data_IF_156403547470
#
_entry.id   IF_156403547470
#
_cell.length_a   1.000
_cell.length_b   1.000
_cell.length_c   1.000
_cell.angle_alpha   90.00
_cell.angle_beta   90.00
_cell.angle_gamma   90.00
#
_symmetry.space_group_name_H-M   'P 1'
#
loop_
_entity.id
_entity.type
_entity.pdbx_description
1 polymer ?
#
# COMPACT_ATOMS: atom_id res chain seq x y z
N UNK A 1 5.80 -18.40 -11.04
CA UNK A 1 4.07 -18.16 -10.66
C UNK A 1 4.12 -16.35 -10.69
N UNK A 2 2.96 -15.93 -10.85
CA UNK A 2 3.27 -14.47 -10.31
C UNK A 2 2.29 -14.60 -9.46
N UNK A 3 2.93 -13.88 -7.98
CA UNK A 3 2.06 -13.98 -6.95
C UNK A 3 0.84 -13.35 -6.89
N UNK A 4 -0.17 -12.98 -6.70
CA UNK A 4 -1.35 -11.96 -6.65
C UNK A 4 -1.37 -11.69 -5.16
N UNK A 5 -1.15 -10.21 -4.55
CA UNK A 5 -1.53 -9.61 -3.45
C UNK A 5 -2.86 -10.23 -2.96
N UNK A 6 -3.06 -10.22 -1.30
CA UNK A 6 -4.04 -10.64 -0.64
C UNK A 6 -5.37 -9.42 -0.66
N UNK A 7 -6.19 -9.09 -1.64
CA UNK A 7 -6.62 -8.12 -1.75
C UNK A 7 -7.53 -8.35 -0.45
N UNK A 8 -8.49 -9.95 -0.59
CA UNK A 8 -9.75 -9.93 0.50
C UNK A 8 -9.32 -9.60 1.79
N UNK A 9 -7.89 -10.14 1.83
CA UNK A 9 -7.65 -9.36 3.46
C UNK A 9 -7.40 -7.74 3.40
N UNK A 10 -6.92 -7.09 2.60
CA UNK A 10 -7.02 -5.38 2.02
C UNK A 10 -8.26 -5.32 2.00
N UNK A 11 -9.22 -5.56 1.76
CA UNK A 11 -10.83 -4.26 2.10
C UNK A 11 -11.10 -5.21 3.02
N UNK A 12 -10.62 -5.54 4.06
CA UNK A 12 -11.07 -5.40 5.59
C UNK A 12 -10.62 -4.33 5.71
N UNK A 13 -9.74 -4.02 5.68
CA UNK A 13 -8.90 -2.53 5.93
C UNK A 13 -8.92 -1.19 5.40
N UNK A 14 -10.48 -1.17 4.58
CA UNK A 14 -10.86 -0.05 4.02
C UNK A 14 -12.43 -0.07 4.14
N UNK A 15 -12.49 0.75 3.32
CA UNK A 15 -14.75 1.19 3.63
C UNK A 15 -14.85 1.00 2.57
N UNK A 16 -14.05 0.78 1.03
CA UNK A 16 -14.68 0.17 -0.30
C UNK A 16 -13.42 -0.03 -1.11
N UNK A 17 -13.73 -0.84 -2.07
CA UNK A 17 -12.91 -1.20 -2.87
C UNK A 17 -12.09 0.17 -3.84
N UNK A 18 -13.15 1.53 -3.99
CA UNK A 18 -12.16 2.64 -3.96
C UNK A 18 -11.35 3.10 -3.58
N UNK A 19 -11.69 3.04 -2.24
CA UNK A 19 -10.62 3.80 -0.70
C UNK A 19 -9.31 2.78 -0.98
N UNK A 20 -9.20 1.55 -1.46
CA UNK A 20 -8.14 0.78 -1.77
C UNK A 20 -7.35 1.08 -2.63
N UNK A 21 -8.15 1.38 -3.96
CA UNK A 21 -7.11 2.37 -4.52
C UNK A 21 -6.23 3.23 -4.44
N UNK A 22 -6.90 4.41 -4.06
CA UNK A 22 -6.62 5.70 -3.34
C UNK A 22 -5.71 5.05 -2.17
N UNK A 23 -5.75 4.69 -1.01
CA UNK A 23 -5.25 3.91 -0.31
C UNK A 23 -3.73 3.60 -0.98
N UNK A 24 -3.27 2.41 -1.84
CA UNK A 24 -2.58 1.73 -2.32
C UNK A 24 -1.68 3.00 -3.32
N UNK A 25 -2.30 3.80 -4.01
CA UNK A 25 -1.46 4.76 -4.68
C UNK A 25 -0.86 5.49 -3.35
N UNK A 26 -1.36 6.47 -2.79
CA UNK A 26 -0.93 6.72 -1.77
C UNK A 26 0.20 6.12 -0.93
N UNK A 27 0.37 5.03 -1.07
CA UNK A 27 1.50 4.18 -0.47
C UNK A 27 2.56 3.73 -1.39
N UNK A 28 2.00 3.85 -2.45
CA UNK A 28 2.97 3.88 -3.58
C UNK A 28 4.09 4.85 -3.29
N UNK A 29 3.33 6.07 -3.75
CA UNK A 29 4.06 7.08 -3.24
C UNK A 29 4.82 7.29 -2.21
N UNK A 30 4.45 7.68 -1.10
CA UNK A 30 5.71 7.50 -0.18
C UNK A 30 6.45 6.18 0.22
N UNK A 31 6.31 4.38 -0.88
CA UNK A 31 7.57 3.76 -1.20
C UNK A 31 8.62 4.49 -2.01
N UNK A 32 8.14 5.40 -2.91
CA UNK A 32 8.59 6.34 -4.18
C UNK A 32 9.57 7.07 -3.24
N UNK A 33 9.13 7.82 -2.13
CA UNK A 33 10.11 8.77 -1.65
C UNK A 33 11.41 8.21 -0.74
N UNK A 34 11.35 7.02 -0.86
CA UNK A 34 12.42 5.97 -0.12
C UNK A 34 13.23 5.61 -1.30
N UNK A 35 13.22 5.64 -2.32
CA UNK A 35 13.89 5.59 -3.48
C UNK A 35 13.38 5.18 -4.87
N UNK A 36 13.89 6.06 -5.87
CA UNK A 36 12.73 6.02 -7.30
C UNK A 36 12.53 4.76 -8.14
N UNK A 37 13.48 3.74 -7.41
CA UNK A 37 12.97 2.28 -8.22
C UNK A 37 11.89 1.85 -7.90
N UNK A 38 11.05 1.16 -9.01
CA UNK A 38 9.21 0.86 -8.78
C UNK A 38 9.64 -0.74 -8.39
N UNK A 39 10.32 -1.53 -8.20
CA UNK A 39 10.81 -2.96 -6.89
C UNK A 39 11.40 -2.68 -5.60
N UNK A 40 10.73 -3.19 -4.90
CA UNK A 40 11.54 -3.51 -3.82
C UNK A 40 12.21 -5.08 -3.74
N UNK A 41 13.22 -5.22 -3.28
CA UNK A 41 14.09 -6.54 -3.02
C UNK A 41 13.91 -7.10 -1.61
N UNK A 42 13.02 -8.11 -1.86
CA UNK A 42 12.55 -9.11 -0.51
C UNK A 42 14.14 -9.45 -0.08
N UNK A 43 14.77 -9.20 1.42
CA UNK A 43 15.64 -9.48 1.39
C UNK A 43 16.15 -11.24 1.95
N UNK A 44 14.52 -11.68 2.27
CA UNK A 44 14.70 -13.25 2.56
C UNK A 44 14.68 -14.08 1.04
N UNK A 45 13.95 -13.70 0.55
CA UNK A 45 13.70 -14.54 -1.09
C UNK A 45 14.57 -14.11 -1.87
N UNK A 46 15.07 -12.64 -2.03
CA UNK A 46 15.67 -12.03 -3.15
C UNK A 46 15.00 -11.61 -4.34
N UNK A 47 13.66 -11.71 -4.21
CA UNK A 47 12.99 -11.72 -5.30
C UNK A 47 12.36 -9.97 -5.63
N UNK A 48 12.55 -9.50 -6.23
CA UNK A 48 12.06 -8.47 -6.47
C UNK A 48 10.10 -8.26 -6.92
N UNK A 49 9.69 -7.44 -5.93
CA UNK A 49 8.48 -7.17 -5.85
C UNK A 49 8.05 -5.85 -5.69
N UNK A 50 6.93 -5.31 -6.87
CA UNK A 50 6.26 -4.34 -7.37
C UNK A 50 5.74 -3.40 -6.09
N UNK A 51 6.08 -2.22 -6.32
CA UNK A 51 6.06 -0.84 -4.81
C UNK A 51 4.10 -1.26 -5.14
N UNK A 52 3.61 -1.64 -5.94
CA UNK A 52 2.08 -1.66 -6.25
C UNK A 52 1.51 -3.06 -5.54
N UNK A 53 2.42 -3.86 -5.22
CA UNK A 53 1.95 -4.92 -4.73
C UNK A 53 2.27 -5.32 -3.46
N UNK A 54 3.42 -4.75 -2.79
CA UNK A 54 3.99 -4.46 -1.17
C UNK A 54 3.00 -3.47 -0.88
N UNK A 55 2.33 -2.20 -1.69
CA UNK A 55 1.57 -1.02 -1.24
C UNK A 55 -0.13 -2.12 -0.22
N UNK A 56 -0.72 -3.13 -1.23
CA UNK A 56 -1.83 -3.94 -0.65
C UNK A 56 -1.16 -5.10 0.14
N UNK A 57 -0.68 -5.60 0.05
CA UNK A 57 0.32 -6.00 1.50
C UNK A 57 1.07 -5.45 2.23
N UNK A 58 1.36 -4.32 2.62
CA UNK A 58 1.34 -3.32 3.77
C UNK A 58 -0.01 -3.05 4.28
N UNK A 59 -1.18 -3.21 3.28
CA UNK A 59 -2.86 -2.62 3.88
C UNK A 59 -3.50 -3.74 4.09
N UNK A 60 -2.94 -5.25 3.64
CA UNK A 60 -3.59 -6.24 4.08
C UNK A 60 -3.51 -6.73 5.14
N UNK A 61 -1.70 -6.49 5.89
CA UNK A 61 -0.95 -6.92 7.04
C UNK A 61 -1.27 -5.88 8.22
N UNK A 62 -2.11 -4.89 7.58
CA UNK A 62 -2.50 -3.73 8.85
C UNK A 62 -0.77 -3.30 9.48
N UNK A 63 0.01 -3.19 8.71
CA UNK A 63 1.33 -2.07 8.13
C UNK A 63 1.02 -0.63 8.04
N UNK A 64 -0.08 -0.92 6.94
CA UNK A 64 -0.33 0.68 7.01
C UNK A 64 -2.23 0.56 7.26
N UNK A 65 -2.05 2.02 8.05
CA UNK A 65 -4.06 2.07 8.66
C UNK A 65 -4.20 3.34 7.22
N UNK A 66 -5.33 3.21 6.92
CA UNK A 66 -6.16 4.62 6.33
C UNK A 66 -6.71 5.07 7.20
N UNK A 67 -6.31 6.52 7.25
CA UNK A 67 -7.16 6.85 8.45
C UNK A 67 -8.20 8.42 7.47
N UNK A 68 -9.35 8.82 7.54
CA UNK A 68 -9.80 9.57 7.28
C UNK A 68 -10.04 10.49 7.58
N UNK A 69 -8.94 12.21 7.43
CA UNK A 69 -9.05 13.10 7.83
C UNK A 69 -10.22 13.84 7.75
N UNK A 70 -10.47 14.22 9.34
CA UNK A 70 -11.99 14.86 9.17
C UNK A 70 -11.50 16.21 8.74
N UNK A 71 -12.23 17.17 8.00
CA UNK A 71 -12.32 18.09 7.77
C UNK A 71 -11.58 19.77 8.24
N UNK A 72 -11.63 19.35 9.42
CA UNK A 72 -10.91 20.18 10.37
C UNK A 72 -9.32 20.42 10.15
N UNK A 73 -8.21 19.38 9.66
CA UNK A 73 -6.76 19.50 9.69
C UNK A 73 -6.22 20.38 8.41
N UNK A 74 -6.80 20.87 7.37
CA UNK A 74 -6.49 21.44 6.46
C UNK A 74 -5.96 22.80 6.26
N UNK A 75 -5.39 23.64 7.14
CA UNK A 75 -5.14 25.47 7.26
C UNK A 75 -4.20 24.64 8.52
N UNK A 76 -2.78 25.01 8.16
CA UNK A 76 -2.02 25.54 8.90
C UNK A 76 -0.32 25.30 7.78
#
# INVERSE_FOLDING_TARGET
MSRRPNIEEALKHVSSRYELVHAAAKRVSQLLERGEDIFIRNKQTGELIKKTFQAIEDIASGKVKVVKLSKGEQND
#
